data_IF_968474767240
#
_entry.id   IF_968474767240
#
_cell.length_a   1.000
_cell.length_b   1.000
_cell.length_c   1.000
_cell.angle_alpha   90.00
_cell.angle_beta   90.00
_cell.angle_gamma   90.00
#
_symmetry.space_group_name_H-M   'P 1'
#
loop_
_entity.id
_entity.type
_entity.pdbx_description
1 polymer ?
#
# COMPACT_ATOMS: atom_id res chain seq x y z
N UNK A 1 24.03 -44.65 -25.57
CA UNK A 1 23.55 -43.34 -25.26
C UNK A 1 24.02 -43.27 -23.83
N UNK A 2 24.56 -42.47 -23.49
CA UNK A 2 25.03 -41.98 -22.02
C UNK A 2 23.99 -40.75 -21.53
N UNK A 3 23.12 -41.13 -20.55
CA UNK A 3 22.02 -40.05 -20.14
C UNK A 3 23.17 -38.83 -19.36
N UNK A 4 22.83 -37.50 -19.73
CA UNK A 4 23.96 -35.91 -18.81
C UNK A 4 23.18 -36.36 -17.91
N UNK A 5 24.24 -36.29 -16.64
CA UNK A 5 24.16 -36.23 -15.29
C UNK A 5 23.56 -35.11 -15.09
N UNK A 6 22.72 -34.74 -13.94
CA UNK A 6 21.96 -33.87 -13.31
C UNK A 6 22.57 -32.93 -12.26
N UNK A 7 23.06 -32.12 -12.74
CA UNK A 7 23.99 -31.38 -11.08
C UNK A 7 23.32 -31.19 -10.59
N UNK A 8 22.96 -31.37 -9.18
CA UNK A 8 22.06 -30.76 -8.24
C UNK A 8 22.94 -30.03 -7.95
N UNK A 9 22.19 -28.43 -8.16
CA UNK A 9 22.94 -27.11 -7.69
C UNK A 9 22.05 -26.80 -5.85
N UNK A 10 22.67 -27.59 -5.19
CA UNK A 10 22.32 -27.03 -3.83
C UNK A 10 22.62 -25.39 -3.98
N UNK A 11 20.39 -24.55 -3.75
CA UNK A 11 20.84 -23.83 -3.49
C UNK A 11 21.21 -23.20 -1.77
N UNK A 12 21.78 -22.74 -1.20
CA UNK A 12 22.45 -22.07 0.26
C UNK A 12 20.82 -21.48 0.28
N UNK A 13 19.36 -21.55 0.61
CA UNK A 13 18.72 -20.76 1.23
C UNK A 13 19.08 -20.00 2.20
N UNK A 14 19.56 -19.07 2.09
CA UNK A 14 19.69 -18.15 3.50
C UNK A 14 18.40 -17.62 3.99
N UNK A 15 18.61 -18.32 5.41
CA UNK A 15 17.45 -18.30 5.94
C UNK A 15 17.48 -16.84 7.16
N UNK A 16 16.86 -16.08 6.49
CA UNK A 16 16.58 -14.80 7.26
C UNK A 16 15.98 -14.92 8.91
N UNK A 17 17.23 -15.49 9.71
CA UNK A 17 16.69 -15.76 11.41
C UNK A 17 15.79 -14.55 11.93
N UNK A 18 14.42 -15.21 11.62
CA UNK A 18 12.90 -14.29 12.44
C UNK A 18 13.75 -14.19 13.89
N UNK A 19 13.21 -12.85 14.40
CA UNK A 19 13.41 -12.64 15.72
C UNK A 19 11.98 -13.30 16.19
N UNK A 20 12.45 -14.53 16.71
CA UNK A 20 11.67 -15.42 17.58
C UNK A 20 10.84 -14.90 18.62
N UNK A 21 9.76 -13.66 18.44
CA UNK A 21 9.70 -12.93 19.57
C UNK A 21 7.89 -12.38 19.45
N UNK A 22 7.22 -12.44 20.68
CA UNK A 22 5.68 -11.39 20.51
C UNK A 22 5.96 -10.52 19.67
N UNK A 23 5.10 -9.96 19.01
CA UNK A 23 4.99 -8.63 18.03
C UNK A 23 4.48 -7.99 19.41
N UNK A 24 3.76 -8.21 19.74
CA UNK A 24 3.41 -7.67 21.13
C UNK A 24 4.58 -7.03 22.21
N UNK A 25 5.68 -7.58 22.37
CA UNK A 25 6.59 -7.09 23.13
C UNK A 25 7.38 -6.15 22.34
N UNK A 26 7.69 -6.61 21.31
CA UNK A 26 8.53 -5.04 20.57
C UNK A 26 8.30 -4.47 20.68
N UNK A 27 6.76 -3.94 20.29
CA UNK A 27 5.97 -2.90 20.13
C UNK A 27 5.91 -2.23 21.75
N UNK A 28 5.96 -3.28 22.99
CA UNK A 28 6.10 -2.70 23.76
C UNK A 28 7.32 -1.65 24.31
N UNK A 29 8.08 -2.63 23.81
CA UNK A 29 9.94 -2.07 24.00
C UNK A 29 9.81 -1.03 23.44
N UNK A 30 9.50 -0.90 21.90
CA UNK A 30 9.62 0.43 21.13
C UNK A 30 8.89 1.75 21.62
N UNK A 31 7.56 1.28 22.14
CA UNK A 31 6.67 2.25 22.73
C UNK A 31 7.93 3.38 24.01
N UNK A 32 8.24 2.46 24.87
CA UNK A 32 8.95 2.70 26.05
C UNK A 32 10.51 2.86 25.49
N UNK A 33 10.94 2.77 24.64
CA UNK A 33 11.99 3.85 24.21
C UNK A 33 12.16 4.66 23.22
N UNK A 34 10.83 4.95 22.75
CA UNK A 34 10.19 5.97 22.40
C UNK A 34 10.40 7.17 22.87
N UNK A 35 9.40 6.86 24.62
CA UNK A 35 8.92 8.04 25.36
C UNK A 35 10.45 8.12 26.15
N UNK A 36 11.11 7.30 26.28
CA UNK A 36 12.63 7.63 27.13
C UNK A 36 13.39 8.39 26.51
N UNK A 37 13.54 8.33 24.51
CA UNK A 37 14.13 9.40 24.13
C UNK A 37 13.45 10.45 23.72
N UNK A 38 12.32 10.81 24.14
CA UNK A 38 12.08 12.43 24.18
C UNK A 38 10.63 12.39 23.23
N UNK A 39 10.31 11.00 22.84
CA UNK A 39 8.42 11.04 21.84
C UNK A 39 7.68 11.31 23.06
N UNK A 40 6.57 12.09 22.75
CA UNK A 40 5.26 11.78 23.02
C UNK A 40 4.16 10.99 22.33
N UNK A 41 3.96 10.28 23.45
CA UNK A 41 2.73 8.93 22.74
C UNK A 41 1.77 8.96 23.81
N UNK A 42 0.60 9.26 23.24
CA UNK A 42 -0.39 9.36 23.97
C UNK A 42 -0.89 8.43 25.06
N UNK A 43 -1.10 8.34 26.55
CA UNK A 43 -1.61 7.47 26.95
C UNK A 43 -3.19 6.71 26.81
N UNK A 44 -4.08 7.26 26.21
CA UNK A 44 -5.13 6.45 25.33
C UNK A 44 -5.57 6.35 24.39
N UNK A 45 -3.94 6.05 23.80
CA UNK A 45 -3.83 5.60 22.69
C UNK A 45 -3.00 3.95 22.90
N UNK A 46 -3.47 2.61 22.64
CA UNK A 46 -2.74 1.28 22.61
C UNK A 46 -2.50 1.03 20.93
N UNK A 47 -1.58 0.08 20.51
CA UNK A 47 -1.32 -1.03 19.66
C UNK A 47 -2.09 -2.24 20.05
N UNK A 48 -3.25 -2.61 19.34
CA UNK A 48 -4.09 -3.70 19.29
C UNK A 48 -4.37 -4.73 18.06
N UNK A 49 -4.34 -5.38 18.09
CA UNK A 49 -4.78 -7.02 16.95
C UNK A 49 -6.20 -6.09 16.85
N UNK A 50 -6.60 -5.98 15.12
CA UNK A 50 -7.73 -5.74 14.95
C UNK A 50 -9.12 -6.79 15.74
N UNK A 51 -8.71 -7.91 15.40
CA UNK A 51 -9.72 -8.95 16.34
C UNK A 51 -8.94 -9.56 17.19
N UNK A 52 -9.22 -9.42 19.03
CA UNK A 52 -8.43 -10.07 19.93
C UNK A 52 -8.61 -11.61 19.43
N UNK A 53 -7.34 -11.35 20.06
CA UNK A 53 -6.99 -13.36 20.11
C UNK A 53 -6.50 -13.86 18.88
N UNK A 54 -7.00 -12.90 17.85
CA UNK A 54 -6.15 -13.18 16.40
C UNK A 54 -5.25 -12.73 16.04
N UNK A 55 -3.75 -13.52 16.22
CA UNK A 55 -2.74 -13.37 15.79
C UNK A 55 -2.57 -12.88 14.20
N UNK A 56 -3.36 -13.07 13.22
CA UNK A 56 -3.50 -13.10 11.87
C UNK A 56 -3.86 -11.62 11.38
N UNK A 57 -4.79 -11.38 12.23
CA UNK A 57 -5.38 -9.95 12.45
C UNK A 57 -4.57 -8.71 12.29
N UNK A 58 -4.76 -7.37 11.77
CA UNK A 58 -4.06 -6.75 11.39
C UNK A 58 -3.61 -5.72 13.15
N UNK A 59 -2.22 -5.28 13.43
CA UNK A 59 -2.56 -4.31 14.47
C UNK A 59 -2.81 -3.21 13.88
N UNK A 60 -3.44 -2.55 14.67
CA UNK A 60 -3.29 -1.03 14.80
C UNK A 60 -4.04 0.02 16.13
N UNK A 61 -3.76 0.99 15.68
CA UNK A 61 -3.87 2.36 16.71
C UNK A 61 -5.19 2.15 17.43
N UNK A 62 -5.11 1.94 18.91
CA UNK A 62 -7.24 2.30 19.29
C UNK A 62 -7.08 2.77 20.55
N UNK A 63 -8.18 3.75 20.60
CA UNK A 63 -8.19 4.53 21.59
C UNK A 63 -8.64 3.72 23.05
N UNK A 64 -7.96 3.62 24.40
CA UNK A 64 -8.28 2.99 25.71
C UNK A 64 -9.42 3.45 26.17
N UNK A 65 -9.19 5.40 26.10
CA UNK A 65 -10.01 6.25 26.70
C UNK A 65 -10.79 7.11 25.85
N UNK A 66 -11.65 7.97 26.34
CA UNK A 66 -11.71 9.07 25.16
C UNK A 66 -11.04 10.04 25.03
N UNK A 67 -10.96 10.56 23.62
CA UNK A 67 -9.90 11.42 23.12
C UNK A 67 -10.56 12.74 22.83
N UNK A 68 -9.89 13.48 23.05
CA UNK A 68 -10.65 15.12 22.46
C UNK A 68 -10.10 14.95 20.88
N UNK A 69 -11.14 16.19 20.61
CA UNK A 69 -10.34 16.66 18.95
C UNK A 69 -9.55 17.44 19.47
N UNK A 70 -8.60 17.45 18.29
CA UNK A 70 -6.99 17.97 18.07
C UNK A 70 -6.25 17.87 19.25
N UNK A 71 -6.74 16.43 20.11
CA UNK A 71 -5.61 16.18 21.08
C UNK A 71 -4.23 14.93 20.37
N UNK A 72 -3.10 15.91 20.47
CA UNK A 72 -2.16 14.91 19.69
C UNK A 72 -1.89 13.36 20.15
N UNK A 73 -1.66 12.55 19.37
CA UNK A 73 -1.48 11.21 19.57
C UNK A 73 -0.28 10.88 19.43
N UNK A 74 0.81 11.27 19.07
CA UNK A 74 1.80 11.34 18.91
C UNK A 74 2.75 12.72 18.79
N UNK A 75 4.23 12.57 19.74
CA UNK A 75 5.23 13.50 18.17
C UNK A 75 6.57 12.55 18.89
N UNK A 76 6.68 12.22 17.46
CA UNK A 76 8.35 11.94 17.49
C UNK A 76 9.44 12.99 16.48
N UNK A 77 10.19 13.00 17.90
CA UNK A 77 11.48 14.07 17.40
C UNK A 77 12.62 13.30 16.45
N UNK A 78 13.12 14.33 15.75
CA UNK A 78 13.69 14.08 14.25
C UNK A 78 14.37 12.71 14.37
N UNK A 79 15.66 12.87 15.89
CA UNK A 79 16.62 12.00 15.64
C UNK A 79 16.43 10.38 15.99
N UNK A 80 14.70 10.03 16.38
CA UNK A 80 13.91 8.62 16.35
C UNK A 80 13.36 8.03 14.75
N UNK A 81 13.56 9.60 14.17
CA UNK A 81 12.90 9.05 12.50
C UNK A 81 14.21 8.48 11.56
N UNK A 82 14.16 7.49 10.78
CA UNK A 82 14.62 7.25 9.42
C UNK A 82 14.66 8.11 8.47
N UNK A 83 15.17 8.76 8.16
CA UNK A 83 14.86 9.69 6.97
C UNK A 83 16.55 9.66 5.96
N UNK A 84 16.53 10.13 5.04
CA UNK A 84 17.32 9.97 3.74
C UNK A 84 18.52 11.24 4.65
N UNK A 85 19.62 10.20 3.91
CA UNK A 85 20.44 11.13 4.36
C UNK A 85 20.94 12.35 4.00
N UNK A 86 21.76 13.42 4.54
CA UNK A 86 22.25 14.47 4.21
C UNK A 86 22.73 14.83 2.66
N UNK A 87 23.31 13.77 2.59
CA UNK A 87 24.43 13.84 0.51
C UNK A 87 23.11 13.62 -0.05
N UNK A 88 22.27 12.99 0.13
CA UNK A 88 20.89 12.98 -0.72
C UNK A 88 20.57 13.88 -1.66
N UNK A 89 21.77 14.06 -3.30
CA UNK A 89 21.74 15.20 -3.72
C UNK A 89 19.24 14.82 -4.38
N UNK A 90 18.93 14.33 -3.89
CA UNK A 90 17.43 13.98 -3.99
C UNK A 90 16.74 13.41 -3.25
N UNK A 91 15.30 14.30 -2.79
CA UNK A 91 14.55 13.53 -2.42
C UNK A 91 14.07 12.00 -2.81
N UNK A 92 14.93 11.05 -2.39
CA UNK A 92 14.46 9.63 -2.79
C UNK A 92 14.22 8.42 -2.14
N UNK A 93 13.27 8.19 -1.60
CA UNK A 93 13.06 6.44 -0.68
C UNK A 93 14.42 5.49 -0.49
N UNK A 94 15.27 5.68 -1.96
CA UNK A 94 16.68 4.61 -1.82
C UNK A 94 17.40 5.20 -0.58
N UNK A 95 17.62 6.43 -0.56
CA UNK A 95 18.74 6.85 0.99
C UNK A 95 17.77 6.70 2.39
N UNK A 96 16.61 6.59 2.44
CA UNK A 96 15.87 6.30 3.48
C UNK A 96 15.69 4.63 3.65
N UNK A 97 15.78 3.82 2.11
CA UNK A 97 15.54 2.56 1.87
C UNK A 97 17.33 1.79 2.90
N UNK A 98 18.36 2.69 2.53
CA UNK A 98 19.34 2.42 2.51
C UNK A 98 20.12 2.32 4.08
N UNK A 99 19.65 3.47 4.90
CA UNK A 99 19.58 3.86 6.37
C UNK A 99 18.61 2.52 7.26
N UNK A 100 17.81 2.34 6.32
CA UNK A 100 16.83 1.53 7.18
C UNK A 100 17.58 -0.10 7.15
N UNK A 101 18.32 -0.46 5.85
CA UNK A 101 18.74 -1.82 5.67
C UNK A 101 20.38 -1.72 7.12
N UNK A 102 20.92 -0.32 6.87
CA UNK A 102 21.83 -0.12 7.75
C UNK A 102 21.65 -0.51 9.44
N UNK A 103 20.44 0.38 9.28
CA UNK A 103 19.66 -0.07 10.81
C UNK A 103 19.15 -1.81 11.15
N UNK A 104 18.89 -1.97 10.36
CA UNK A 104 18.53 -3.30 10.29
C UNK A 104 19.48 -4.35 10.35
N UNK A 105 20.83 -4.48 9.43
CA UNK A 105 22.14 -5.16 10.45
C UNK A 105 22.92 -4.53 11.19
N UNK A 106 22.45 -3.65 12.03
CA UNK A 106 23.47 -3.49 13.63
C UNK A 106 23.47 -4.27 14.02
N UNK A 107 24.72 -4.44 15.05
CA UNK A 107 24.73 -5.52 15.47
C UNK A 107 24.39 -5.44 16.84
N UNK A 108 23.73 -4.17 17.40
CA UNK A 108 22.85 -3.96 18.22
C UNK A 108 21.47 -3.50 17.95
N UNK A 109 20.49 -3.80 17.36
CA UNK A 109 19.59 -2.99 16.74
C UNK A 109 18.79 -2.44 17.41
N UNK A 110 18.02 -1.69 17.44
CA UNK A 110 17.56 -0.49 18.19
C UNK A 110 15.82 -1.36 18.21
N UNK A 111 15.16 -0.73 19.56
CA UNK A 111 13.79 -1.40 19.42
C UNK A 111 12.91 -0.78 18.22
N UNK A 112 13.15 -0.37 17.53
CA UNK A 112 12.15 0.25 16.42
C UNK A 112 12.26 -0.83 15.27
N UNK A 113 14.15 -1.00 15.32
CA UNK A 113 14.59 -2.16 14.16
C UNK A 113 14.11 -3.68 14.33
N UNK A 114 13.80 -4.16 15.53
CA UNK A 114 13.68 -4.76 16.33
C UNK A 114 11.99 -5.12 15.85
N UNK A 115 11.28 -4.21 16.03
CA UNK A 115 9.68 -4.49 15.68
C UNK A 115 9.97 -4.20 14.28
N UNK A 116 10.84 -3.73 13.20
CA UNK A 116 10.74 -4.26 11.23
C UNK A 116 11.28 -5.43 11.14
N UNK A 117 12.40 -6.06 11.93
CA UNK A 117 12.83 -7.11 11.56
C UNK A 117 11.36 -8.25 12.17
N UNK A 118 10.76 -8.04 13.07
CA UNK A 118 9.47 -8.88 13.33
C UNK A 118 8.48 -8.96 12.68
N UNK A 119 8.34 -7.83 11.21
CA UNK A 119 7.37 -7.99 10.21
C UNK A 119 7.37 -8.75 9.09
N UNK A 120 6.50 -8.86 8.76
CA UNK A 120 6.24 -10.68 7.79
C UNK A 120 7.00 -9.89 6.64
N UNK A 121 8.27 -10.64 5.89
CA UNK A 121 8.93 -10.37 4.65
C UNK A 121 8.00 -10.67 3.26
N UNK A 122 8.12 -9.82 2.44
CA UNK A 122 6.91 -9.98 1.25
C UNK A 122 5.53 -9.96 1.40
N UNK A 123 5.22 -9.08 2.12
CA UNK A 123 3.48 -9.23 2.14
C UNK A 123 3.41 -8.26 0.93
N UNK A 124 4.08 -7.58 -0.07
CA UNK A 124 3.01 -6.45 -0.63
C UNK A 124 3.79 -7.07 -1.87
N UNK A 125 3.08 -7.22 -3.30
CA UNK A 125 3.22 -8.42 -4.09
C UNK A 125 4.37 -7.90 -5.62
N UNK A 126 4.98 -6.34 -4.83
CA UNK A 126 5.97 -6.23 -5.83
C UNK A 126 7.49 -6.99 -5.07
N UNK A 127 7.42 -7.17 -3.99
CA UNK A 127 8.15 -7.93 -2.78
C UNK A 127 7.96 -9.41 -2.97
N UNK A 128 6.83 -10.22 -3.64
CA UNK A 128 6.56 -11.39 -3.80
C UNK A 128 7.47 -12.22 -4.80
N UNK A 129 7.68 -13.53 -4.20
CA UNK A 129 8.33 -14.62 -5.05
C UNK A 129 8.02 -14.76 -6.86
N UNK A 130 8.93 -14.85 -7.55
CA UNK A 130 8.77 -14.85 -8.88
C UNK A 130 7.36 -15.55 -9.27
N UNK A 131 7.17 -16.62 -8.46
CA UNK A 131 6.18 -17.77 -9.10
C UNK A 131 4.80 -16.91 -8.40
N UNK A 132 4.60 -16.01 -7.07
CA UNK A 132 3.59 -15.34 -6.80
C UNK A 132 3.74 -14.47 -8.08
N UNK A 133 4.02 -13.50 -8.64
CA UNK A 133 4.65 -12.15 -9.13
C UNK A 133 3.64 -13.03 -10.46
N UNK A 134 4.43 -13.77 -11.33
CA UNK A 134 4.04 -14.63 -12.71
C UNK A 134 2.80 -14.82 -12.52
N UNK A 135 2.01 -15.43 -11.67
CA UNK A 135 0.71 -15.89 -11.23
C UNK A 135 -0.38 -14.40 -11.56
N UNK A 136 0.28 -13.58 -10.61
CA UNK A 136 -0.78 -12.20 -10.74
C UNK A 136 -0.61 -11.75 -11.97
N UNK A 137 0.26 -11.56 -12.70
CA UNK A 137 0.34 -11.07 -14.34
C UNK A 137 -0.10 -11.80 -14.85
N UNK A 138 -0.33 -13.23 -14.68
CA UNK A 138 -0.99 -13.93 -15.46
C UNK A 138 -2.94 -13.40 -15.29
N UNK A 139 -3.12 -13.25 -13.94
CA UNK A 139 -4.35 -12.64 -13.45
C UNK A 139 -4.72 -11.71 -14.08
N UNK A 140 -3.70 -10.70 -14.27
CA UNK A 140 -3.85 -9.15 -14.83
C UNK A 140 -3.98 -9.31 -16.20
N UNK A 141 -3.34 -10.04 -16.80
CA UNK A 141 -3.12 -10.16 -18.42
C UNK A 141 -3.18 -8.91 -18.97
N UNK A 142 -2.27 -7.78 -19.03
CA UNK A 142 -1.53 -6.20 -19.03
C UNK A 142 -3.34 -5.70 -18.75
N UNK A 143 -4.18 -5.93 -18.55
CA UNK A 143 -5.41 -5.15 -18.82
C UNK A 143 -5.57 -4.79 -17.51
N UNK A 144 -6.01 -5.51 -16.75
CA UNK A 144 -6.27 -4.96 -15.05
C UNK A 144 -5.46 -4.26 -14.29
N UNK A 145 -5.43 -3.56 -13.53
CA UNK A 145 -4.50 -3.04 -12.64
C UNK A 145 -4.37 -3.89 -11.20
N UNK A 146 -3.29 -3.55 -10.88
CA UNK A 146 -2.17 -2.84 -10.77
C UNK A 146 -1.35 -3.40 -11.72
N UNK A 147 -1.01 -2.27 -12.86
CA UNK A 147 0.03 -2.02 -13.50
C UNK A 147 1.29 -2.49 -13.12
N UNK A 148 2.58 -2.38 -13.66
CA UNK A 148 3.85 -2.57 -13.64
C UNK A 148 4.33 -3.29 -11.99
N UNK A 149 3.90 -4.35 -11.86
CA UNK A 149 4.27 -5.33 -11.27
C UNK A 149 5.37 -5.31 -10.93
N UNK A 150 6.93 -5.17 -11.76
CA UNK A 150 7.87 -5.32 -11.40
C UNK A 150 9.29 -3.86 -11.27
N UNK A 151 7.91 -2.68 -11.85
CA UNK A 151 8.10 -1.36 -11.42
C UNK A 151 9.49 -1.19 -10.37
N UNK A 152 8.93 -1.27 -9.12
CA UNK A 152 9.74 -1.03 -7.91
C UNK A 152 11.11 -1.89 -8.10
N UNK A 153 11.11 -3.08 -8.23
CA UNK A 153 12.31 -4.12 -8.32
C UNK A 153 13.26 -3.16 -9.22
N UNK A 154 12.89 -3.16 -10.55
CA UNK A 154 13.80 -2.33 -11.36
C UNK A 154 13.94 -1.01 -11.45
N UNK A 155 13.51 -0.24 -10.65
CA UNK A 155 13.70 1.27 -9.89
C UNK A 155 14.76 0.92 -8.96
N UNK A 156 14.68 -0.32 -7.60
CA UNK A 156 15.62 -0.31 -6.46
C UNK A 156 16.83 -0.66 -7.22
N UNK A 157 17.05 -1.86 -8.67
CA UNK A 157 17.99 -2.08 -9.64
C UNK A 157 18.76 -0.56 -10.32
N UNK A 158 18.19 -0.12 -10.72
CA UNK A 158 18.57 0.82 -11.85
C UNK A 158 18.97 1.96 -11.16
N UNK A 159 17.98 2.75 -10.39
CA UNK A 159 17.84 4.11 -9.08
C UNK A 159 18.64 3.70 -8.27
N UNK A 160 18.47 3.09 -7.53
CA UNK A 160 18.90 2.95 -6.35
C UNK A 160 20.32 2.63 -5.85
N UNK A 161 20.70 1.82 -7.12
CA UNK A 161 21.95 0.60 -7.51
C UNK A 161 21.88 -0.44 -6.17
N UNK A 162 20.42 -0.60 -5.79
CA UNK A 162 20.56 -1.22 -4.82
C UNK A 162 20.77 -3.28 -4.47
N UNK A 163 21.14 -3.74 -3.87
CA UNK A 163 21.69 -4.96 -3.50
C UNK A 163 20.27 -6.20 -3.85
N UNK A 164 19.16 -5.97 -4.78
CA UNK A 164 18.05 -7.19 -5.10
C UNK A 164 18.21 -8.30 -4.71
N UNK A 165 19.00 -8.78 -4.54
CA UNK A 165 20.27 -9.94 -4.70
C UNK A 165 19.92 -10.57 -2.97
N UNK A 166 20.49 -9.26 -2.19
CA UNK A 166 20.18 -9.43 -0.89
C UNK A 166 19.08 -9.57 0.26
N UNK A 167 18.53 -10.47 0.68
CA UNK A 167 16.84 -10.38 1.48
C UNK A 167 16.93 -9.71 2.40
N UNK A 168 17.61 -9.35 3.11
CA UNK A 168 17.71 -7.72 3.92
C UNK A 168 17.66 -6.75 3.52
N UNK A 169 18.00 -6.62 2.03
CA UNK A 169 17.94 -5.17 1.35
C UNK A 169 16.54 -4.82 0.93
N UNK A 170 16.27 -6.39 0.09
CA UNK A 170 14.65 -6.37 0.12
C UNK A 170 13.81 -5.88 0.88
N UNK A 171 13.95 -6.31 2.08
CA UNK A 171 12.95 -6.52 3.03
C UNK A 171 13.22 -4.63 3.48
N UNK A 172 13.98 -3.93 3.72
CA UNK A 172 14.20 -2.60 3.99
C UNK A 172 13.05 -1.72 3.31
N UNK A 173 13.52 -2.06 1.89
CA UNK A 173 12.91 -1.70 0.61
C UNK A 173 11.48 -1.57 0.23
N UNK A 174 10.93 -3.14 0.90
CA UNK A 174 9.67 -3.23 0.93
C UNK A 174 8.81 -1.98 2.37
N UNK A 175 10.09 -2.22 3.66
CA UNK A 175 8.93 -1.77 4.71
C UNK A 175 9.13 0.03 4.58
N UNK A 176 10.08 0.38 3.53
CA UNK A 176 10.45 2.23 2.97
C UNK A 176 8.76 2.19 2.22
N UNK A 177 8.69 1.31 1.37
CA UNK A 177 7.78 1.34 0.39
C UNK A 177 6.37 1.53 0.75
N UNK A 178 6.12 0.70 1.59
CA UNK A 178 5.06 0.49 2.20
C UNK A 178 4.47 0.74 3.92
N UNK A 179 5.50 1.64 4.11
CA UNK A 179 5.56 2.19 5.55
C UNK A 179 5.61 4.14 6.20
N UNK A 180 6.32 3.95 5.16
CA UNK A 180 7.05 5.35 4.77
C UNK A 180 6.19 6.13 4.72
N UNK A 181 6.24 7.87 5.40
CA UNK A 181 5.55 8.42 5.07
C UNK A 181 6.19 9.42 4.60
N UNK A 182 6.03 9.80 2.92
CA UNK A 182 6.60 10.54 2.03
C UNK A 182 8.42 9.37 2.10
N UNK A 183 9.17 10.26 2.71
CA UNK A 183 10.66 9.56 2.42
C UNK A 183 11.02 9.24 4.06
N UNK A 184 9.89 9.08 4.92
CA UNK A 184 10.55 9.08 6.05
C UNK A 184 9.81 8.03 7.16
N UNK A 185 10.17 7.13 7.37
CA UNK A 185 10.35 6.06 8.17
C UNK A 185 9.91 6.39 9.57
N UNK A 186 8.54 6.64 10.20
CA UNK A 186 8.72 7.47 11.65
C UNK A 186 7.51 6.12 12.53
N UNK A 187 8.69 5.93 13.32
CA UNK A 187 8.04 5.03 14.33
C UNK A 187 6.83 5.18 15.31
N UNK A 188 5.89 4.40 15.07
CA UNK A 188 4.87 4.27 16.06
C UNK A 188 3.44 4.81 14.98
N UNK A 189 3.90 5.91 14.52
CA UNK A 189 2.91 6.33 13.11
C UNK A 189 2.50 5.27 12.24
N UNK A 190 3.81 4.57 11.84
CA UNK A 190 3.63 3.04 11.18
C UNK A 190 2.33 2.36 11.26
N UNK A 191 2.09 2.18 12.39
CA UNK A 191 1.32 1.62 12.85
C UNK A 191 -0.17 1.72 12.25
N UNK A 192 -0.44 3.39 12.15
CA UNK A 192 -1.51 3.57 11.98
C UNK A 192 -2.35 2.66 10.89
N UNK A 193 -3.82 2.32 10.43
CA UNK A 193 -4.08 1.74 9.46
C UNK A 193 -4.92 2.88 8.48
N UNK A 194 -5.24 2.40 7.39
CA UNK A 194 -5.76 2.67 6.11
C UNK A 194 -7.73 2.57 6.34
N UNK A 195 -7.90 3.17 6.39
CA UNK A 195 -9.66 3.80 5.86
C UNK A 195 -10.10 5.17 5.65
N UNK A 196 -10.92 5.02 4.38
CA UNK A 196 -10.87 6.10 3.30
C UNK A 196 -12.14 7.14 4.05
N UNK A 197 -13.31 5.83 4.77
CA UNK A 197 -14.26 6.69 5.27
C UNK A 197 -13.85 6.91 7.00
N UNK A 198 -13.33 6.75 7.56
CA UNK A 198 -13.08 6.55 9.25
C UNK A 198 -11.97 7.70 9.63
N UNK A 199 -11.02 8.24 8.78
CA UNK A 199 -10.67 9.08 9.15
C UNK A 199 -10.52 10.16 10.00
N UNK A 200 -10.10 10.24 10.82
CA UNK A 200 -10.05 10.97 12.41
C UNK A 200 -8.56 11.39 13.14
N UNK A 201 -7.81 11.30 12.35
CA UNK A 201 -6.18 11.71 12.40
C UNK A 201 -6.01 12.48 11.41
N UNK A 202 -4.69 13.69 11.75
CA UNK A 202 -4.08 14.86 11.02
C UNK A 202 -3.04 15.04 11.27
N UNK A 203 -2.14 15.28 10.30
CA UNK A 203 -0.78 15.56 10.29
C UNK A 203 -0.76 17.36 11.24
N UNK A 204 -0.21 17.45 12.25
CA UNK A 204 0.25 18.68 13.20
C UNK A 204 0.89 19.43 12.04
N UNK A 205 1.95 19.25 11.59
CA UNK A 205 2.58 19.55 10.65
C UNK A 205 2.87 18.85 9.10
N UNK A 206 2.95 19.71 8.00
CA UNK A 206 2.82 19.51 6.65
C UNK A 206 4.41 19.31 5.92
N UNK A 207 4.99 17.56 6.26
CA UNK A 207 5.88 17.35 6.01
C UNK A 207 6.63 17.60 4.79
N UNK A 208 5.38 17.89 3.81
CA UNK A 208 5.74 18.58 2.49
C UNK A 208 6.65 19.75 2.17
N UNK A 209 6.86 20.78 3.38
CA UNK A 209 6.62 22.15 3.35
C UNK A 209 7.78 22.61 4.42
N UNK A 210 7.51 21.69 5.27
CA UNK A 210 7.82 21.87 6.78
C UNK A 210 9.51 20.79 6.84
N UNK A 211 10.25 21.68 7.16
CA UNK A 211 11.19 20.55 7.46
C UNK A 211 11.53 19.88 8.63
N UNK A 212 11.40 18.46 8.16
CA UNK A 212 11.01 17.44 9.61
C UNK A 212 12.00 17.34 10.76
N UNK A 213 13.01 17.75 10.45
CA UNK A 213 14.64 18.13 11.22
C UNK A 213 14.30 19.07 12.33
N UNK A 214 13.59 20.27 11.49
CA UNK A 214 13.17 21.18 12.73
C UNK A 214 11.90 21.29 13.47
N UNK A 215 10.70 20.30 13.11
CA UNK A 215 9.18 20.34 13.30
C UNK A 215 9.18 18.95 13.85
N UNK A 216 10.59 17.90 13.86
CA UNK A 216 9.86 16.74 14.19
C UNK A 216 8.36 15.99 13.52
N UNK A 217 7.97 15.27 13.97
CA UNK A 217 7.15 14.49 13.50
C UNK A 217 5.55 13.85 13.89
N UNK A 218 4.56 14.62 14.08
CA UNK A 218 3.25 15.04 15.13
C UNK A 218 2.41 15.03 14.31
N UNK A 219 1.52 13.82 14.69
CA UNK A 219 0.23 13.67 14.37
C UNK A 219 -1.10 13.82 15.87
N UNK A 220 -2.24 14.73 15.14
CA UNK A 220 -3.30 14.94 16.55
C UNK A 220 -4.63 14.18 15.37
N UNK A 221 -5.61 14.06 16.71
CA UNK A 221 -6.73 13.80 16.17
C UNK A 221 -7.94 14.64 15.22
N UNK A 222 -8.12 14.76 14.40
CA UNK A 222 -9.32 15.66 13.40
C UNK A 222 -10.58 15.46 14.36
N UNK A 223 -11.03 14.62 15.48
CA UNK A 223 -12.52 14.98 15.87
C UNK A 223 -12.60 13.91 17.31
N UNK A 224 -13.25 14.24 17.53
CA UNK A 224 -13.34 13.91 19.36
C UNK A 224 -13.09 12.27 19.21
N UNK A 225 -12.73 11.42 19.77
CA UNK A 225 -12.58 9.47 19.59
C UNK A 225 -12.89 8.73 20.32
N UNK A 226 -14.05 7.92 20.58
CA UNK A 226 -14.48 7.05 22.16
C UNK A 226 -13.41 6.45 21.76
N UNK A 227 -13.23 6.12 23.17
CA UNK A 227 -12.92 4.61 23.47
C UNK A 227 -13.25 3.38 23.11
N UNK A 228 -11.94 2.60 22.54
CA UNK A 228 -12.80 1.51 21.70
C UNK A 228 -12.61 1.63 20.17
N UNK A 229 -12.69 3.21 19.54
CA UNK A 229 -12.29 3.21 18.52
C UNK A 229 -10.75 3.30 17.85
N UNK A 230 -10.74 2.39 16.59
CA UNK A 230 -9.75 2.37 15.67
C UNK A 230 -9.28 4.18 15.44
N UNK A 231 -7.80 4.83 15.50
CA UNK A 231 -7.44 5.92 14.46
C UNK A 231 -7.08 5.04 13.01
N UNK A 232 -7.37 6.08 12.44
CA UNK A 232 -7.56 5.99 11.27
C UNK A 232 -6.72 7.46 10.40
N UNK A 233 -5.87 6.54 9.05
CA UNK A 233 -5.50 7.94 8.16
C UNK A 233 -6.19 6.84 6.94
N UNK A 234 -5.93 8.09 5.55
CA UNK A 234 -6.02 7.42 4.43
C UNK A 234 -4.22 7.59 3.83
N UNK A 235 -4.16 6.60 2.93
CA UNK A 235 -2.64 6.46 2.03
C UNK A 235 -3.03 7.08 0.83
N UNK A 236 -4.30 7.25 0.60
CA UNK A 236 -4.25 7.56 -0.66
C UNK A 236 -5.45 8.59 -1.16
N UNK A 237 -5.89 9.13 0.30
CA UNK A 237 -6.74 10.28 0.50
C UNK A 237 -6.34 11.34 1.54
N UNK A 238 -4.96 11.55 2.09
CA UNK A 238 -4.62 11.82 2.86
C UNK A 238 -4.83 13.42 2.76
N UNK A 239 -4.77 14.09 3.90
CA UNK A 239 -5.59 15.78 3.71
C UNK A 239 -4.09 16.29 3.05
N UNK A 240 -3.39 16.41 3.29
CA UNK A 240 -1.40 16.75 3.10
C UNK A 240 -1.16 16.36 2.10
N UNK A 241 -1.26 15.29 1.72
CA UNK A 241 -0.49 14.36 0.26
C UNK A 241 -1.33 14.40 -0.71
N UNK A 242 -1.83 15.61 -1.00
CA UNK A 242 -2.95 15.53 -2.22
C UNK A 242 -2.42 14.79 -3.38
N UNK A 243 -1.02 14.18 -4.09
CA UNK A 243 -0.49 13.84 -4.93
C UNK A 243 -1.15 12.42 -5.48
N UNK A 244 -1.66 11.39 -4.28
CA UNK A 244 -2.20 10.47 -4.45
C UNK A 244 -3.74 10.07 -5.07
N UNK A 245 -4.55 11.51 -4.10
CA UNK A 245 -5.93 11.66 -4.52
C UNK A 245 -6.31 10.86 -5.90
N UNK A 246 -6.00 11.24 -7.19
CA UNK A 246 -6.46 11.60 -8.40
C UNK A 246 -6.34 9.57 -8.96
N UNK A 247 -5.23 8.74 -8.64
CA UNK A 247 -4.69 8.10 -9.59
C UNK A 247 -4.09 6.83 -8.69
N UNK A 248 -4.37 6.73 -7.38
CA UNK A 248 -3.93 5.86 -6.47
C UNK A 248 -5.14 5.32 -6.03
N UNK A 249 -5.56 3.82 -6.47
CA UNK A 249 -7.00 3.33 -6.07
C UNK A 249 -6.68 1.95 -5.37
N UNK A 250 -7.36 1.09 -5.22
CA UNK A 250 -7.86 -0.35 -4.34
C UNK A 250 -6.53 -1.10 -5.33
N UNK A 251 -6.20 -0.95 -6.37
CA UNK A 251 -4.86 -1.30 -7.06
C UNK A 251 -3.66 -1.18 -7.17
N UNK A 252 -3.52 0.10 -6.38
CA UNK A 252 -2.52 0.45 -5.99
C UNK A 252 -1.91 0.41 -4.33
N UNK A 253 -2.88 0.44 -4.04
CA UNK A 253 -2.99 -0.03 -2.49
C UNK A 253 -2.65 -0.96 -2.40
N UNK A 254 -3.45 -2.23 -2.97
CA UNK A 254 -2.92 -3.68 -2.91
C UNK A 254 -1.24 -3.82 -3.23
N UNK A 255 -0.72 -3.06 -4.47
CA UNK A 255 0.27 -3.39 -4.91
C UNK A 255 1.67 -2.51 -3.53
N UNK A 256 1.37 -1.51 -3.44
CA UNK A 256 2.21 -0.97 -2.53
C UNK A 256 2.02 -1.67 -1.04
N UNK A 257 0.67 -2.07 -1.09
CA UNK A 257 1.26 -1.85 1.06
C UNK A 257 0.77 -3.41 1.35
N UNK A 258 -0.24 -4.04 0.37
CA UNK A 258 -0.49 -5.39 0.41
C UNK A 258 -1.50 -5.85 1.12
N UNK A 259 -2.64 -5.10 1.10
CA UNK A 259 -3.86 -5.24 1.66
C UNK A 259 -5.01 -4.43 0.10
N UNK A 260 -6.21 -5.48 0.68
CA UNK A 260 -7.29 -4.85 -0.59
C UNK A 260 -7.82 -3.94 0.34
N UNK A 261 -8.12 -2.36 -0.11
CA UNK A 261 -9.55 -1.60 0.58
C UNK A 261 -10.52 -1.78 0.70
N UNK A 262 -10.78 -1.95 2.38
CA UNK A 262 -12.41 -1.71 2.87
C UNK A 262 -12.92 -0.27 2.05
N UNK A 263 -13.74 -1.07 1.27
CA UNK A 263 -15.17 0.04 1.41
C UNK A 263 -15.02 1.43 2.17
N UNK A 264 -14.86 2.58 1.28
CA UNK A 264 -14.72 2.36 -0.26
C UNK A 264 -13.69 2.17 -0.49
N UNK A 265 -14.12 1.58 -1.77
CA UNK A 265 -12.53 1.26 -3.02
C UNK A 265 -13.11 2.15 -4.07
N UNK A 266 -11.59 2.32 -4.47
CA UNK A 266 -11.51 3.44 -5.84
C UNK A 266 -10.63 2.27 -6.50
N UNK A 267 -11.37 2.08 -8.14
CA UNK A 267 -11.04 1.84 -9.22
C UNK A 267 -10.58 1.87 -10.23
N UNK A 268 -9.32 2.33 -10.96
CA UNK A 268 -8.96 2.97 -11.96
C UNK A 268 -8.54 2.10 -12.90
N UNK A 269 -8.93 2.14 -14.37
CA UNK A 269 -8.84 1.06 -15.64
C UNK A 269 -8.40 2.19 -16.89
N UNK A 270 -7.26 2.19 -16.17
CA UNK A 270 -6.70 3.49 -17.57
C UNK A 270 -6.76 3.06 -19.03
N UNK A 271 -6.56 1.62 -19.46
CA UNK A 271 -6.81 1.60 -20.73
C UNK A 271 -8.11 1.43 -21.17
N UNK A 272 -9.26 1.08 -20.33
CA UNK A 272 -10.47 1.20 -20.42
C UNK A 272 -11.16 2.68 -20.22
N UNK A 273 -10.28 3.57 -19.94
CA UNK A 273 -10.89 5.00 -19.11
C UNK A 273 -11.92 5.24 -18.52
N UNK A 274 -11.90 3.90 -17.03
CA UNK A 274 -12.97 3.73 -16.68
C UNK A 274 -12.48 4.11 -15.02
N UNK A 275 -13.22 5.16 -13.88
CA UNK A 275 -12.69 5.59 -12.81
C UNK A 275 -14.11 5.44 -11.97
N UNK A 276 -14.29 4.38 -10.76
CA UNK A 276 -15.29 4.51 -10.07
C UNK A 276 -15.08 4.20 -8.36
N UNK A 277 -15.99 4.85 -8.21
CA UNK A 277 -15.99 4.06 -6.37
C UNK A 277 -16.83 3.01 -6.15
N UNK A 278 -16.28 2.21 -5.59
CA UNK A 278 -17.43 0.80 -5.24
C UNK A 278 -17.66 1.26 -3.68
N UNK A 279 -18.95 1.52 -2.99
CA UNK A 279 -19.14 1.42 -1.37
C UNK A 279 -20.79 0.50 -1.28
N UNK A 280 -20.43 0.73 -0.33
CA UNK A 280 -21.96 0.24 0.40
C UNK A 280 -22.65 1.47 0.73
N UNK A 281 -24.17 1.47 0.59
CA UNK A 281 -24.64 2.19 1.41
C UNK A 281 -25.33 2.08 2.04
N UNK A 282 -25.35 2.90 3.33
CA UNK A 282 -25.71 2.73 4.55
C UNK A 282 -27.10 2.43 5.11
N UNK A 283 -28.31 2.49 3.93
CA UNK A 283 -29.51 2.56 4.37
C UNK A 283 -29.78 1.66 4.14
N UNK A 284 -29.27 0.82 3.02
CA UNK A 284 -29.74 -0.48 2.35
C UNK A 284 -28.75 -1.96 2.45
N UNK A 285 -27.75 -1.29 2.90
CA UNK A 285 -26.15 -2.31 2.88
C UNK A 285 -25.87 -2.84 1.70
N UNK A 286 -26.63 -2.08 0.32
CA UNK A 286 -26.45 -2.98 -1.07
C UNK A 286 -24.59 -2.08 -1.56
N UNK A 287 -24.23 -3.04 -2.33
CA UNK A 287 -22.97 -2.38 -3.00
C UNK A 287 -23.70 -1.18 -4.16
N UNK A 288 -22.81 -0.11 -3.83
CA UNK A 288 -22.72 0.99 -4.96
C UNK A 288 -21.83 1.41 -6.33
N UNK A 289 -21.93 1.66 -7.39
CA UNK A 289 -21.28 2.18 -8.20
C UNK A 289 -20.75 3.59 -8.53
N UNK A 290 -19.93 4.06 -8.09
CA UNK A 290 -20.26 5.67 -8.41
C UNK A 290 -19.26 5.97 -9.50
N UNK A 291 -19.62 5.80 -11.13
CA UNK A 291 -18.65 6.12 -11.38
C UNK A 291 -18.20 8.15 -11.23
N UNK A 292 -17.05 7.88 -11.12
CA UNK A 292 -16.24 9.67 -11.18
C UNK A 292 -16.60 10.68 -12.87
N UNK A 293 -16.34 9.53 -14.03
CA UNK A 293 -16.36 9.63 -15.12
C UNK A 293 -17.64 9.20 -16.01
N UNK A 294 -18.11 9.50 -16.49
CA UNK A 294 -19.11 8.64 -17.45
C UNK A 294 -18.50 7.23 -18.05
N UNK A 295 -18.46 6.32 -17.96
CA UNK A 295 -17.90 5.28 -18.36
C UNK A 295 -18.52 5.50 -20.07
N UNK A 296 -17.43 4.55 -20.65
CA UNK A 296 -17.75 4.54 -22.23
C UNK A 296 -18.28 3.24 -22.44
N UNK A 297 -19.33 2.95 -23.74
CA UNK A 297 -19.54 2.15 -24.16
C UNK A 297 -18.53 0.56 -24.58
N UNK A 298 -17.49 0.82 -25.31
CA UNK A 298 -15.92 0.54 -25.25
C UNK A 298 -15.41 -0.18 -24.10
N UNK A 299 -16.01 0.72 -23.15
CA UNK A 299 -14.98 0.64 -21.94
C UNK A 299 -15.57 0.17 -20.66
N UNK A 300 -17.20 -0.25 -20.41
CA UNK A 300 -17.63 -1.13 -20.50
C UNK A 300 -17.64 -2.90 -21.19
N UNK A 301 -17.73 -2.94 -22.24
CA UNK A 301 -17.79 -3.96 -23.02
C UNK A 301 -15.77 -4.51 -22.81
N UNK A 302 -14.93 -3.73 -22.74
CA UNK A 302 -13.92 -4.71 -22.13
C UNK A 302 -13.55 -4.89 -21.08
N UNK A 303 -14.81 -4.37 -19.30
CA UNK A 303 -14.59 -5.12 -18.14
C UNK A 303 -15.32 -6.35 -18.48
N UNK A 304 -16.07 -6.40 -18.65
CA UNK A 304 -17.52 -7.68 -19.26
C UNK A 304 -16.22 -9.13 -20.04
N UNK A 305 -15.78 -8.01 -21.01
CA UNK A 305 -14.30 -9.64 -21.39
C UNK A 305 -13.74 -10.27 -20.02
N UNK A 306 -12.73 -9.09 -19.81
CA UNK A 306 -12.35 -9.29 -18.81
C UNK A 306 -12.37 -10.07 -17.52
N UNK A 307 -13.99 -9.69 -17.23
CA UNK A 307 -14.66 -10.79 -15.82
C UNK A 307 -14.79 -11.79 -16.77
N UNK A 308 -15.01 -12.57 -17.85
CA UNK A 308 -15.20 -13.72 -18.52
C UNK A 308 -14.11 -14.60 -19.10
N UNK A 309 -12.93 -13.45 -18.85
CA UNK A 309 -11.46 -14.18 -18.50
C UNK A 309 -11.29 -14.66 -17.15
N UNK A 310 -11.35 -13.74 -15.99
CA UNK A 310 -11.11 -14.05 -14.89
C UNK A 310 -11.99 -15.24 -14.25
N UNK A 311 -13.40 -15.52 -14.84
CA UNK A 311 -13.85 -16.64 -13.94
C UNK A 311 -12.84 -17.63 -14.76
N UNK A 312 -12.66 -17.89 -15.97
CA UNK A 312 -11.77 -19.02 -16.39
C UNK A 312 -10.62 -19.09 -15.46
N UNK A 313 -9.97 -17.80 -15.16
CA UNK A 313 -8.46 -17.88 -14.32
C UNK A 313 -8.77 -18.64 -12.98
N UNK A 314 -10.01 -18.53 -12.34
CA UNK A 314 -10.79 -18.98 -11.39
C UNK A 314 -9.82 -20.38 -10.82
N UNK A 315 -9.48 -21.33 -11.95
CA UNK A 315 -9.59 -22.88 -11.71
C UNK A 315 -7.80 -22.65 -11.40
N UNK A 316 -7.16 -21.84 -11.45
CA UNK A 316 -5.53 -21.75 -10.78
C UNK A 316 -5.73 -21.77 -9.02
N UNK A 317 -7.51 -21.89 -8.82
CA UNK A 317 -7.27 -21.70 -7.19
C UNK A 317 -6.98 -23.14 -6.60
N UNK A 318 -7.35 -24.27 -7.39
CA UNK A 318 -6.76 -25.26 -6.67
C UNK A 318 -5.72 -26.02 -6.97
N UNK A 319 -4.89 -25.32 -8.22
CA UNK A 319 -3.93 -25.76 -8.13
C UNK A 319 -2.51 -25.14 -7.37
N UNK A 320 -3.05 -25.24 -5.90
CA UNK A 320 -1.74 -24.36 -5.34
C UNK A 320 -0.59 -25.56 -5.40
N UNK A 321 0.64 -25.09 -6.04
CA UNK A 321 1.76 -26.71 -5.48
C UNK A 321 2.65 -26.63 -4.12
N UNK A 322 2.32 -25.70 -3.58
CA UNK A 322 3.45 -24.85 -2.71
C UNK A 322 4.28 -24.50 -3.07
N UNK A 323 4.13 -23.98 -4.29
CA UNK A 323 5.47 -22.99 -4.38
C UNK A 323 5.13 -22.05 -4.63
N UNK A 324 4.06 -21.01 -4.41
CA UNK A 324 3.74 -20.14 -3.77
C UNK A 324 3.83 -19.71 -2.21
N UNK A 325 4.19 -19.15 -1.64
CA UNK A 325 3.70 -19.35 0.13
C UNK A 325 2.61 -18.60 0.30
N UNK A 326 1.80 -19.44 1.25
CA UNK A 326 0.86 -18.91 1.71
C UNK A 326 -0.21 -17.43 2.00
N UNK A 327 0.59 -16.53 2.41
CA UNK A 327 0.53 -15.35 2.03
C UNK A 327 0.15 -14.87 0.80
N UNK A 328 1.21 -15.28 0.20
CA UNK A 328 1.05 -14.85 -1.35
C UNK A 328 -0.20 -15.59 -2.25
N UNK A 329 -0.15 -16.10 -1.63
CA UNK A 329 -1.77 -16.90 -2.36
C UNK A 329 -2.60 -16.47 -1.57
N UNK A 330 -3.26 -16.69 -0.51
CA UNK A 330 -4.23 -16.10 0.00
C UNK A 330 -4.63 -14.44 -0.13
N UNK A 331 -3.33 -13.49 -0.22
CA UNK A 331 -3.82 -12.36 -0.79
C UNK A 331 -3.91 -11.92 -2.48
N UNK A 332 -3.46 -12.76 -3.21
CA UNK A 332 -3.62 -13.01 -4.33
C UNK A 332 -5.31 -12.77 -4.67
N UNK A 333 -5.79 -14.22 -4.09
CA UNK A 333 -7.39 -14.55 -4.13
C UNK A 333 -8.38 -13.31 -3.42
N UNK A 334 -7.87 -12.99 -2.17
CA UNK A 334 -8.22 -11.70 -1.49
C UNK A 334 -8.46 -10.53 -2.69
N UNK A 335 -7.39 -10.01 -3.33
CA UNK A 335 -7.42 -9.09 -4.40
C UNK A 335 -8.44 -9.85 -5.84
N UNK A 336 -8.23 -10.59 -6.54
CA UNK A 336 -9.08 -11.66 -7.27
C UNK A 336 -10.63 -11.31 -6.98
N UNK A 337 -10.87 -11.66 -5.99
CA UNK A 337 -12.16 -11.83 -5.34
C UNK A 337 -12.84 -10.20 -5.12
N UNK A 338 -12.23 -9.34 -4.65
CA UNK A 338 -12.37 -7.39 -5.09
C UNK A 338 -12.50 -7.13 -6.27
N UNK A 339 -11.57 -7.48 -7.02
CA UNK A 339 -11.21 -7.05 -8.43
C UNK A 339 -12.58 -7.28 -9.37
N UNK A 340 -12.71 -9.25 -9.13
CA UNK A 340 -14.04 -9.61 -9.98
C UNK A 340 -15.05 -8.96 -9.52
N UNK A 341 -15.65 -8.65 -8.21
CA UNK A 341 -16.77 -8.14 -7.85
C UNK A 341 -16.97 -6.67 -8.52
N UNK A 342 -15.87 -5.97 -8.37
CA UNK A 342 -15.60 -4.32 -8.45
C UNK A 342 -16.38 -4.43 -9.95
N UNK A 343 -15.30 -5.33 -10.59
CA UNK A 343 -15.59 -5.58 -12.48
C UNK A 343 -17.07 -5.99 -12.72
N UNK A 344 -17.84 -6.92 -11.85
CA UNK A 344 -19.50 -7.21 -12.05
C UNK A 344 -20.04 -6.07 -11.61
N UNK A 345 -19.87 -5.86 -10.66
CA UNK A 345 -20.79 -4.09 -10.43
C UNK A 345 -20.78 -3.33 -11.13
N UNK A 346 -19.73 -2.76 -11.96
CA UNK A 346 -19.36 -1.69 -13.04
C UNK A 346 -20.25 -1.83 -14.10
N UNK A 347 -19.99 -3.11 -14.59
CA UNK A 347 -20.74 -4.08 -15.14
C UNK A 347 -22.27 -4.33 -15.49
N UNK A 348 -22.87 -4.28 -14.17
CA UNK A 348 -23.84 -4.19 -13.94
C UNK A 348 -24.79 -2.31 -14.03
N UNK A 349 -24.29 -1.68 -13.37
CA UNK A 349 -24.37 -0.42 -13.66
C UNK A 349 -25.62 -0.09 -14.28
N UNK A 350 -26.33 0.58 -14.18
CA UNK A 350 -26.96 1.56 -15.24
C UNK A 350 -26.86 2.53 -15.62
N UNK A 351 -25.48 3.05 -15.45
CA UNK A 351 -25.14 4.46 -15.45
C UNK A 351 -24.87 4.49 -16.94
N UNK A 352 -25.11 6.24 -16.69
CA UNK A 352 -25.28 7.02 -18.32
C UNK A 352 -23.84 6.53 -19.65
N UNK A 353 -23.89 5.86 -20.15
CA UNK A 353 -22.92 5.69 -21.52
C UNK A 353 -22.34 6.71 -22.13
N UNK A 354 -21.27 7.31 -22.13
CA UNK A 354 -20.88 8.51 -23.06
C UNK A 354 -19.26 8.16 -23.52
N UNK A 355 -19.23 7.95 -25.00
CA UNK A 355 -18.04 7.67 -25.58
C UNK A 355 -17.24 9.64 -25.40
N UNK A 356 -17.52 10.66 -24.81
CA UNK A 356 -16.67 11.62 -24.34
C UNK A 356 -15.29 11.96 -23.56
N UNK A 357 -15.47 10.44 -22.75
CA UNK A 357 -14.49 10.44 -22.17
C UNK A 357 -12.77 10.12 -22.87
N UNK A 358 -13.13 9.80 -24.34
CA UNK A 358 -11.99 9.18 -25.09
C UNK A 358 -11.76 10.65 -25.94
N UNK A 359 -12.35 12.12 -25.40
CA UNK A 359 -12.02 13.26 -25.95
C UNK A 359 -10.99 13.85 -24.78
N UNK A 360 -11.37 13.55 -23.33
CA UNK A 360 -10.95 13.91 -22.34
C UNK A 360 -8.66 14.38 -22.40
N UNK A 361 -8.73 13.59 -23.11
CA UNK A 361 -6.67 13.31 -22.96
C UNK A 361 -6.08 12.57 -21.90
N UNK A 362 -5.20 13.05 -22.16
CA UNK A 362 -4.18 11.94 -20.95
C UNK A 362 -4.74 11.78 -19.67
N UNK A 363 -4.92 13.19 -19.31
CA UNK A 363 -5.64 13.90 -17.66
C UNK A 363 -7.22 13.81 -17.95
N UNK A 364 -7.58 12.10 -18.25
CA UNK A 364 -9.23 12.03 -18.05
C UNK A 364 -9.13 11.45 -16.78
N UNK A 365 -8.43 11.34 -15.63
CA UNK A 365 -8.77 10.59 -14.31
C UNK A 365 -8.85 12.34 -13.28
N UNK A 366 -8.44 13.02 -13.70
CA UNK A 366 -8.42 13.75 -12.86
C UNK A 366 -9.55 15.33 -12.81
N UNK A 367 -10.50 14.85 -14.43
CA UNK A 367 -11.42 15.75 -14.67
C UNK A 367 -12.42 15.24 -13.99
N UNK A 368 -12.54 14.39 -12.99
CA UNK A 368 -13.66 14.06 -12.49
C UNK A 368 -14.71 15.02 -11.69
N UNK A 369 -14.02 16.08 -11.78
CA UNK A 369 -14.45 17.34 -11.02
C UNK A 369 -14.08 17.46 -9.53
N UNK A 370 -12.96 17.05 -8.89
CA UNK A 370 -12.99 16.41 -7.59
C UNK A 370 -11.62 17.87 -7.33
N UNK A 371 -11.34 18.20 -8.10
CA UNK A 371 -9.78 19.10 -8.00
C UNK A 371 -10.08 19.97 -8.91
N UNK A 372 -9.32 21.14 -8.91
CA UNK A 372 -9.31 22.63 -9.39
C UNK A 372 -7.81 22.48 -10.13
N UNK A 373 -7.67 22.06 -11.33
CA UNK A 373 -6.26 22.14 -11.64
C UNK A 373 -5.13 23.12 -11.76
N UNK A 374 -4.50 23.29 -10.93
CA UNK A 374 -3.17 24.28 -10.23
C UNK A 374 -2.44 23.53 -10.54
N UNK A 375 -2.18 22.04 -10.40
CA UNK A 375 -1.17 21.30 -9.99
C UNK A 375 -1.14 20.04 -11.22
N UNK A 376 -1.61 19.99 -12.36
CA UNK A 376 -1.43 19.52 -13.10
C UNK A 376 0.03 18.37 -13.82
N UNK A 377 1.01 19.82 -13.53
CA UNK A 377 2.41 19.21 -14.19
C UNK A 377 3.37 18.68 -13.53
N UNK A 378 2.60 17.85 -12.46
CA UNK A 378 3.82 16.62 -11.67
C UNK A 378 2.99 15.66 -11.48
N UNK A 379 2.13 15.40 -12.00
CA UNK A 379 1.18 13.95 -12.17
C UNK A 379 1.94 13.01 -12.78
N UNK A 380 2.45 12.03 -12.31
CA UNK A 380 2.94 10.65 -13.22
C UNK A 380 1.81 9.49 -12.75
N UNK A 381 0.92 9.74 -14.03
CA UNK A 381 0.36 8.58 -14.16
C UNK A 381 0.81 7.71 -15.46
N UNK A 382 1.73 6.41 -15.32
CA UNK A 382 2.44 5.89 -15.77
C UNK A 382 1.58 5.18 -16.71
N UNK A 383 1.83 6.05 -18.10
CA UNK A 383 1.01 5.15 -19.69
C UNK A 383 1.38 3.73 -19.38
N UNK A 384 0.26 2.94 -19.73
CA UNK A 384 0.50 1.77 -20.53
C UNK A 384 1.45 1.68 -21.44
N UNK A 385 1.97 0.83 -21.51
CA UNK A 385 3.59 0.31 -22.60
C UNK A 385 2.92 0.17 -24.12
N UNK A 386 1.26 0.44 -24.15
CA UNK A 386 0.30 0.21 -25.23
C UNK A 386 -0.02 1.53 -25.97
N UNK A 387 0.97 2.20 -26.88
CA UNK A 387 1.21 3.03 -26.82
C UNK A 387 0.11 3.61 -28.29
N UNK A 388 -1.04 2.89 -28.33
CA UNK A 388 -2.02 3.02 -29.14
C UNK A 388 -3.46 2.78 -29.02
N UNK A 389 -4.00 4.11 -29.12
CA UNK A 389 -5.83 4.09 -28.51
C UNK A 389 -6.81 3.12 -29.58
N UNK A 390 -5.65 2.53 -30.61
CA UNK A 390 -6.28 1.52 -32.09
C UNK A 390 -5.89 0.41 -31.68
N UNK A 391 -5.35 -0.44 -30.65
CA UNK A 391 -5.33 -1.75 -29.72
C UNK A 391 -6.53 -2.26 -29.27
N UNK A 392 -7.61 -1.67 -28.78
CA UNK A 392 -8.38 -1.84 -27.68
C UNK A 392 -10.01 -1.87 -28.86
#
# INVERSE_FOLDING_TARGET
MKLPGMIATLFLIATVVRASGDPEIFIANLIEWLRANGAYINENVAVKRSIEGDLSSPLGLVAIADINAEETICYIPPHLIIQPGEDSTKDSDCSTIQETFEMLNAKEPNPYAQYLLSQLPRYTPEFWSEAGRSLLKEMLHDFLPPVYIDATLNELKSYCNGDIDNPMYLHAAMLVKSRADYNYLVPFYDMTNHHNRKLNMKHVFDPYKEKINETGYAIATARAIKSGEQLYISYNRCNICTDYYDWFGTAEIFLSFGFVEQYPQRWLFDLSRIKFDLDIDNTTGSEVVTFLVPPSKKGIDMLRRELERLDTFSEHRTMNTGVIPDNEWSLLWDYYDALHNALSRAVESDAPRSDDVWSLGDDWWVRDGTMHGSSVEEHFVRRSQLDDDNEL
#
